data_IF_050189911802
#
_entry.id   IF_050189911802
#
_cell.length_a   1.000
_cell.length_b   1.000
_cell.length_c   1.000
_cell.angle_alpha   90.00
_cell.angle_beta   90.00
_cell.angle_gamma   90.00
#
_symmetry.space_group_name_H-M   'P 1'
#
loop_
_entity.id
_entity.type
_entity.pdbx_description
1 polymer ?
#
# COMPACT_ATOMS: atom_id res chain seq x y z
N UNK A 1 3.42 5.82 15.48
CA UNK A 1 3.25 6.88 14.50
C UNK A 1 2.46 7.55 14.26
N UNK A 2 2.24 8.86 13.90
CA UNK A 2 1.45 9.99 13.95
C UNK A 2 1.07 10.15 12.17
N UNK A 3 0.72 11.05 11.93
CA UNK A 3 0.38 11.50 10.49
C UNK A 3 2.06 12.14 10.36
N UNK A 4 2.93 13.23 10.89
CA UNK A 4 3.74 13.75 10.40
C UNK A 4 4.86 12.80 10.66
N UNK A 5 4.94 11.56 11.84
CA UNK A 5 6.07 10.54 11.53
C UNK A 5 6.24 9.83 9.92
N UNK A 6 4.45 9.55 10.32
CA UNK A 6 4.18 8.86 8.78
C UNK A 6 4.52 9.43 7.81
N UNK A 7 4.20 10.36 7.42
CA UNK A 7 4.94 11.54 5.94
C UNK A 7 6.37 11.60 5.78
N UNK A 8 7.03 12.04 7.01
CA UNK A 8 8.59 12.23 7.48
C UNK A 8 9.03 10.70 6.63
N UNK A 9 8.42 9.72 7.34
CA UNK A 9 9.35 8.32 6.97
C UNK A 9 8.68 8.07 5.06
N UNK A 10 7.73 8.80 4.93
CA UNK A 10 7.46 8.60 3.42
C UNK A 10 8.50 9.02 2.23
N UNK A 11 8.66 10.79 3.00
CA UNK A 11 9.58 11.33 2.52
C UNK A 11 11.05 10.96 2.49
N UNK A 12 11.55 10.42 3.48
CA UNK A 12 12.87 9.43 3.43
C UNK A 12 12.95 8.66 2.52
N UNK A 13 11.81 7.75 2.46
CA UNK A 13 11.46 6.36 1.83
C UNK A 13 11.73 7.05 -0.08
N UNK A 14 10.68 7.82 -0.12
CA UNK A 14 10.68 8.45 -1.79
C UNK A 14 12.68 9.09 -1.95
N UNK A 15 13.08 9.42 -1.20
CA UNK A 15 14.09 9.86 -1.11
C UNK A 15 15.61 9.16 -1.15
N UNK A 16 15.35 7.95 -0.83
CA UNK A 16 16.54 6.80 -0.85
C UNK A 16 15.83 5.98 -2.10
N UNK A 17 14.49 6.05 -2.41
CA UNK A 17 14.25 4.53 -3.21
C UNK A 17 14.80 4.50 -4.99
N UNK A 18 15.94 5.41 -5.25
CA UNK A 18 16.43 5.14 -6.21
C UNK A 18 18.22 4.20 -5.79
N UNK A 19 18.51 4.62 -4.72
CA UNK A 19 19.64 3.64 -4.14
C UNK A 19 18.91 1.99 -3.58
N UNK A 20 17.65 2.03 -3.12
CA UNK A 20 16.78 1.19 -2.29
C UNK A 20 17.08 -0.05 -3.42
N UNK A 21 16.23 0.42 -4.83
CA UNK A 21 15.93 -0.14 -6.15
C UNK A 21 17.26 -1.04 -6.58
N UNK A 22 18.25 -0.35 -6.51
CA UNK A 22 19.84 -1.27 -6.76
C UNK A 22 19.67 -2.53 -6.84
N UNK A 23 19.91 -2.47 -4.97
CA UNK A 23 20.06 -3.62 -4.66
C UNK A 23 18.43 -4.55 -4.45
N UNK A 24 18.10 -5.15 -5.75
CA UNK A 24 17.18 -6.06 -5.44
C UNK A 24 16.65 -7.43 -4.21
N UNK A 25 18.33 -8.02 -4.25
CA UNK A 25 18.30 -9.10 -3.46
C UNK A 25 17.75 -8.66 -1.71
N UNK A 26 17.18 -7.48 -1.46
CA UNK A 26 16.62 -6.93 -0.10
C UNK A 26 15.34 -6.81 -0.20
N UNK A 27 14.78 -6.87 -1.40
CA UNK A 27 12.96 -7.22 -1.88
C UNK A 27 12.93 -8.19 -1.57
N UNK A 28 11.71 -8.43 -1.13
CA UNK A 28 10.73 -9.65 -0.91
C UNK A 28 9.61 -9.73 -1.60
N UNK A 29 9.30 -10.52 -2.66
CA UNK A 29 8.05 -10.21 -3.63
C UNK A 29 6.93 -10.78 -3.27
N UNK A 30 5.62 -10.18 -3.83
CA UNK A 30 3.98 -10.82 -3.38
C UNK A 30 3.31 -10.51 -4.38
N UNK A 31 2.90 -11.47 -4.88
CA UNK A 31 1.49 -11.31 -5.70
C UNK A 31 -0.20 -12.06 -5.01
N UNK A 32 -0.36 -10.79 -4.73
CA UNK A 32 -2.01 -11.08 -4.13
C UNK A 32 -3.01 -10.56 -5.40
N UNK A 33 -3.92 -11.91 -5.98
CA UNK A 33 -4.91 -12.22 -6.50
C UNK A 33 -6.03 -12.70 -6.33
N UNK A 34 -5.84 -12.53 -4.83
CA UNK A 34 -7.03 -13.21 -3.92
C UNK A 34 -7.95 -12.42 -3.95
N UNK A 35 -8.12 -10.92 -4.03
CA UNK A 35 -8.93 -9.90 -3.82
C UNK A 35 -8.47 -8.91 -4.42
N UNK A 36 -9.57 -7.79 -4.90
CA UNK A 36 -9.04 -6.70 -5.47
C UNK A 36 -8.75 -5.09 -5.30
N UNK A 37 -8.06 -4.41 -5.73
CA UNK A 37 -7.28 -4.59 -7.09
C UNK A 37 -5.92 -5.95 -6.83
N UNK A 38 -6.05 -6.20 -8.07
CA UNK A 38 -4.91 -7.49 -8.08
C UNK A 38 -3.63 -6.42 -7.56
N UNK A 39 -2.36 -7.25 -6.97
CA UNK A 39 -1.40 -6.39 -6.80
C UNK A 39 -0.61 -7.07 -6.68
N UNK A 40 0.75 -6.41 -7.44
CA UNK A 40 2.26 -7.00 -7.45
C UNK A 40 2.76 -6.12 -6.47
N UNK A 41 3.47 -6.22 -5.50
CA UNK A 41 4.39 -5.80 -4.47
C UNK A 41 5.68 -6.38 -3.92
N UNK A 42 6.33 -5.37 -3.83
CA UNK A 42 8.23 -5.90 -3.25
C UNK A 42 7.99 -4.91 -1.87
N UNK A 43 8.62 -5.12 -1.26
CA UNK A 43 8.53 -5.07 0.29
C UNK A 43 10.01 -5.00 0.48
N UNK A 44 10.67 -3.77 1.43
CA UNK A 44 12.18 -4.11 2.21
C UNK A 44 11.84 -3.07 3.53
N UNK A 45 12.97 -2.98 4.11
CA UNK A 45 12.79 -2.39 5.62
C UNK A 45 14.00 -0.98 5.04
N UNK A 46 13.64 0.03 5.44
CA UNK A 46 14.26 1.45 4.82
C UNK A 46 15.02 1.29 6.38
N UNK A 47 14.53 0.91 7.32
CA UNK A 47 15.43 0.94 9.11
C UNK A 47 14.63 -0.29 10.21
N UNK A 48 15.02 -0.32 11.33
CA UNK A 48 14.51 -1.59 12.09
C UNK A 48 12.71 -1.18 12.34
N UNK A 49 12.41 -0.29 11.87
CA UNK A 49 10.96 0.35 12.13
C UNK A 49 10.40 0.31 11.44
N UNK A 50 10.60 0.51 9.96
CA UNK A 50 9.78 1.35 8.92
C UNK A 50 10.44 0.50 7.96
N UNK A 51 9.33 -0.10 7.28
CA UNK A 51 8.69 -1.06 6.01
C UNK A 51 8.48 -0.26 5.00
N UNK A 52 9.40 -0.37 3.60
CA UNK A 52 8.85 0.24 2.36
C UNK A 52 8.13 -0.55 1.46
N UNK A 53 7.31 -0.24 0.30
CA UNK A 53 6.49 -1.49 0.03
C UNK A 53 6.47 -0.53 -1.23
N UNK A 54 6.70 -1.10 -2.24
CA UNK A 54 5.88 -0.77 -3.69
C UNK A 54 5.03 -1.67 -4.46
N UNK A 55 4.19 -0.81 -4.88
CA UNK A 55 2.77 -1.69 -5.18
C UNK A 55 2.26 -1.43 -6.98
N UNK A 56 2.12 -1.91 -7.51
CA UNK A 56 1.72 -1.95 -8.80
C UNK A 56 0.28 -2.75 -8.85
N UNK A 57 -0.97 -1.80 -8.95
CA UNK A 57 -2.21 -2.45 -8.76
C UNK A 57 -2.79 -2.60 -10.46
N UNK A 58 -3.43 -3.13 -10.61
CA UNK A 58 -4.29 -3.55 -11.93
C UNK A 58 -5.62 -2.92 -11.24
N UNK A 59 -6.34 -2.50 -12.27
CA UNK A 59 -7.55 -1.88 -12.49
C UNK A 59 -8.56 -2.86 -11.92
N UNK A 60 -9.78 -2.12 -11.49
CA UNK A 60 -10.52 -3.25 -10.73
C UNK A 60 -11.94 -1.65 -10.82
N UNK A 61 -13.17 -2.13 -10.83
CA UNK A 61 -14.52 -1.48 -10.12
C UNK A 61 -14.66 -1.55 -8.67
N UNK A 62 -15.13 -0.31 -8.23
CA UNK A 62 -15.57 0.05 -6.89
C UNK A 62 -16.18 -0.66 -6.07
N UNK A 63 -16.82 -1.85 -6.49
CA UNK A 63 -17.90 -2.88 -5.70
C UNK A 63 -16.94 -4.16 -5.72
N UNK A 64 -15.94 -4.31 -6.06
CA UNK A 64 -14.90 -5.48 -6.03
C UNK A 64 -13.52 -4.89 -5.02
N UNK A 65 -13.82 -3.85 -5.18
CA UNK A 65 -12.39 -3.23 -4.33
C UNK A 65 -12.32 -3.60 -2.72
N UNK A 66 -11.75 -4.67 -2.50
CA UNK A 66 -11.74 -4.74 -1.13
C UNK A 66 -11.56 -3.38 0.35
N UNK A 67 -12.78 -3.33 1.13
CA UNK A 67 -12.49 -2.50 2.01
C UNK A 67 -12.03 -3.07 2.97
N UNK A 68 -10.75 -2.50 3.82
CA UNK A 68 -10.04 -3.08 5.07
C UNK A 68 -9.00 -2.16 5.68
N UNK A 69 -9.24 -2.66 6.63
CA UNK A 69 -8.10 -1.49 8.21
C UNK A 69 -6.72 -1.90 7.58
N UNK A 70 -6.14 -1.49 8.16
CA UNK A 70 -4.71 -1.92 7.91
C UNK A 70 -3.75 -2.39 9.79
N UNK A 71 -3.43 -2.97 9.75
CA UNK A 71 -2.67 -3.94 10.90
C UNK A 71 -1.32 -2.67 11.81
N UNK A 72 -0.60 -1.58 10.56
CA UNK A 72 0.15 -0.70 11.28
C UNK A 72 -0.31 0.42 10.93
N UNK A 73 -0.16 1.53 11.62
CA UNK A 73 0.29 3.02 10.83
C UNK A 73 0.99 3.30 9.56
N UNK A 74 0.91 3.88 8.83
CA UNK A 74 1.62 3.91 7.57
C UNK A 74 0.74 5.20 6.59
N UNK A 75 1.75 5.76 5.82
CA UNK A 75 2.00 6.68 4.61
C UNK A 75 2.15 6.34 3.11
N UNK A 76 1.64 6.79 2.26
CA UNK A 76 1.20 6.30 1.04
C UNK A 76 1.68 7.87 -0.36
N UNK A 77 2.20 7.72 -1.27
CA UNK A 77 1.97 8.53 -2.00
C UNK A 77 2.17 7.59 -3.34
N UNK A 78 1.32 8.25 -4.69
CA UNK A 78 1.21 7.70 -5.76
C UNK A 78 1.50 8.62 -6.87
N UNK A 79 2.97 7.52 -7.30
CA UNK A 79 3.84 7.82 -8.50
C UNK A 79 3.71 8.10 -9.91
N UNK A 80 2.28 6.88 -9.75
CA UNK A 80 2.17 7.15 -11.58
C UNK A 80 0.25 6.49 -11.18
N UNK A 81 -0.71 6.76 -11.93
CA UNK A 81 -1.71 6.54 -12.09
C UNK A 81 -3.09 7.42 -11.19
N UNK A 82 -4.16 6.93 -11.27
CA UNK A 82 -5.14 7.60 -10.43
C UNK A 82 -6.10 6.24 -9.79
N UNK A 83 -6.61 6.87 -8.50
CA UNK A 83 -7.55 5.90 -8.28
C UNK A 83 -8.80 6.51 -7.73
N UNK A 84 -9.94 5.80 -7.05
CA UNK A 84 -11.23 6.01 -6.19
C UNK A 84 -10.26 5.73 -4.70
N UNK A 85 -10.38 6.06 -3.73
CA UNK A 85 -9.98 5.56 -2.14
C UNK A 85 -11.50 5.88 -1.45
N UNK A 86 -12.06 4.84 -1.05
CA UNK A 86 -13.17 4.84 -0.20
C UNK A 86 -11.81 4.76 1.44
N UNK A 87 -13.12 5.77 2.00
CA UNK A 87 -12.12 6.04 3.74
C UNK A 87 -13.21 5.94 4.41
N UNK A 88 -13.51 5.53 5.41
CA UNK A 88 -13.94 5.41 6.80
C UNK A 88 -13.84 4.81 7.94
N UNK A 89 -14.46 5.13 9.41
CA UNK A 89 -13.91 4.64 10.48
C UNK A 89 -15.19 3.94 10.98
N UNK A 90 -14.92 3.07 11.83
CA UNK A 90 -15.32 2.03 12.39
C UNK A 90 -15.44 1.91 13.44
N UNK A 91 -16.06 1.37 15.02
CA UNK A 91 -16.13 1.51 16.18
C UNK A 91 -14.99 0.48 16.60
N UNK A 92 -15.25 -0.92 15.44
CA UNK A 92 -14.44 -1.60 15.62
C UNK A 92 -13.75 -2.53 14.38
N UNK A 93 -12.82 -3.33 14.34
CA UNK A 93 -11.90 -3.71 13.57
C UNK A 93 -12.64 -4.67 12.32
N UNK A 94 -13.56 -5.44 12.88
CA UNK A 94 -14.18 -6.25 12.55
C UNK A 94 -15.57 -6.20 11.91
N UNK A 95 -16.39 -4.80 12.16
CA UNK A 95 -17.08 -4.31 11.14
C UNK A 95 -16.75 -3.18 10.36
N UNK A 96 -17.45 -3.59 9.17
CA UNK A 96 -17.46 -2.43 8.38
C UNK A 96 -17.90 -0.90 9.00
N UNK A 97 -17.27 0.06 8.42
CA UNK A 97 -17.89 1.32 8.47
C UNK A 97 -18.82 1.34 7.87
N UNK A 98 -20.32 2.07 8.69
CA UNK A 98 -21.41 2.33 8.17
C UNK A 98 -21.75 3.32 6.98
N UNK A 99 -20.62 4.39 6.50
CA UNK A 99 -20.14 5.36 5.99
C UNK A 99 -18.87 5.46 5.42
N UNK A 100 -18.62 5.64 4.05
CA UNK A 100 -17.13 5.87 3.63
C UNK A 100 -17.37 7.19 3.19
N UNK A 101 -16.21 8.31 3.36
CA UNK A 101 -15.70 9.37 2.03
C UNK A 101 -15.25 8.57 0.75
N UNK A 102 -15.51 9.48 -0.33
CA UNK A 102 -15.07 8.71 -1.60
C UNK A 102 -14.27 10.13 -2.18
N UNK A 103 -13.04 9.55 -2.46
CA UNK A 103 -11.49 10.47 -2.64
C UNK A 103 -10.99 10.14 -4.25
N UNK A 104 -10.99 11.31 -4.86
CA UNK A 104 -10.07 10.69 -5.89
C UNK A 104 -8.72 11.10 -5.99
N UNK A 105 -7.89 10.23 -5.60
CA UNK A 105 -5.83 10.24 -5.50
C UNK A 105 -5.57 9.95 -7.16
N UNK A 106 -4.70 10.92 -7.26
CA UNK A 106 -3.78 11.09 -8.44
C UNK A 106 -2.35 11.23 -8.49
N UNK A 107 -1.86 10.90 -9.36
CA UNK A 107 -0.60 11.22 -9.26
C UNK A 107 -0.22 12.37 -8.15
N UNK A 108 0.59 12.28 -7.34
CA UNK A 108 1.49 13.20 -6.60
C UNK A 108 0.77 13.25 -5.07
N UNK A 109 -0.44 12.65 -5.25
CA UNK A 109 -1.16 12.63 -3.89
C UNK A 109 -0.24 11.48 -3.16
N UNK A 110 -0.83 12.20 -1.57
CA UNK A 110 0.24 11.54 -0.84
C UNK A 110 -0.78 11.39 0.64
N UNK A 111 -0.72 10.50 1.31
CA UNK A 111 -1.82 10.83 2.71
C UNK A 111 -0.98 9.58 3.90
N UNK A 112 -1.95 10.04 4.71
CA UNK A 112 -1.56 9.22 6.23
C UNK A 112 -3.00 7.95 7.16
N UNK A 113 -2.49 6.88 7.14
CA UNK A 113 -3.68 6.21 7.55
C UNK A 113 -2.87 5.50 8.87
N UNK A 114 -3.21 6.45 9.97
CA UNK A 114 -2.24 6.54 11.52
C UNK A 114 -3.31 5.75 12.79
N UNK A 115 -4.35 5.82 12.50
CA UNK A 115 -5.59 5.48 13.06
C UNK A 115 -5.97 3.98 13.33
N UNK A 116 -6.11 2.90 14.07
CA UNK A 116 -6.24 1.62 14.29
C UNK A 116 -7.76 1.36 13.40
N UNK A 117 -8.67 2.18 13.63
CA UNK A 117 -9.67 1.78 13.20
C UNK A 117 -10.58 2.38 11.49
N UNK A 118 -8.89 3.16 11.32
CA UNK A 118 -9.17 3.47 9.81
C UNK A 118 -9.82 2.42 8.98
N UNK A 119 -10.31 2.02 7.76
CA UNK A 119 -10.83 1.29 7.10
C UNK A 119 -10.43 2.17 5.67
N UNK A 120 -9.81 1.55 4.57
CA UNK A 120 -9.87 1.92 3.28
C UNK A 120 -10.34 1.04 2.33
N UNK A 121 -10.18 1.34 0.78
CA UNK A 121 -10.17 0.63 -0.24
C UNK A 121 -9.50 1.64 -1.30
N UNK A 122 -8.76 0.75 -2.73
CA UNK A 122 -8.82 1.72 -3.44
C UNK A 122 -9.38 0.85 -5.19
N UNK A 123 -9.42 1.68 -5.62
CA UNK A 123 -10.07 1.20 -6.74
C UNK A 123 -9.45 1.65 -7.94
N UNK A 124 -8.18 1.25 -8.46
CA UNK A 124 -7.50 1.95 -9.69
C UNK A 124 -8.37 1.81 -10.61
N UNK A 125 -8.86 3.56 -11.43
CA UNK A 125 -9.12 3.48 -12.66
C UNK A 125 -8.12 3.26 -13.75
N UNK A 126 -7.01 3.58 -13.28
CA UNK A 126 -5.59 3.22 -14.37
C UNK A 126 -4.67 2.34 -14.00
N UNK A 127 -3.62 1.54 -14.44
CA UNK A 127 -2.79 0.40 -13.67
C UNK A 127 -2.09 1.91 -12.91
N UNK A 128 -1.89 1.70 -11.80
CA UNK A 128 -0.97 2.71 -10.89
C UNK A 128 -0.17 1.96 -10.09
N UNK A 129 0.89 3.09 -9.87
CA UNK A 129 1.88 2.51 -8.94
C UNK A 129 2.18 3.69 -7.43
N UNK A 130 2.24 3.14 -6.39
CA UNK A 130 2.39 3.61 -5.05
C UNK A 130 3.60 3.16 -4.22
N UNK A 131 3.86 4.31 -3.71
CA UNK A 131 5.00 3.57 -2.50
C UNK A 131 4.23 3.93 -1.21
N UNK A 132 4.65 3.06 -0.11
CA UNK A 132 3.88 2.72 0.66
C UNK A 132 4.82 2.31 1.91
N UNK A 133 5.02 3.76 3.05
CA UNK A 133 5.68 3.13 4.24
C UNK A 133 4.86 2.67 5.29
N UNK A 134 5.08 1.44 6.42
CA UNK A 134 4.43 1.24 7.74
C UNK A 134 5.34 0.96 8.76
N UNK A 135 5.35 1.81 9.67
CA UNK A 135 5.50 1.24 11.46
C UNK A 135 5.56 -0.08 11.59
N UNK A 136 5.57 -0.16 12.77
CA UNK A 136 5.41 -1.35 13.82
C UNK A 136 3.93 -1.64 13.72
N UNK A 137 3.33 -2.67 13.87
CA UNK A 137 2.16 -3.35 14.33
C UNK A 137 1.78 -2.52 15.57
N UNK A 138 0.62 -2.54 15.23
CA UNK A 138 -0.35 -1.95 16.66
C UNK A 138 -0.43 -2.72 17.34
N UNK A 139 -0.10 -2.96 18.83
CA UNK A 139 -0.27 -3.79 19.84
C UNK A 139 -1.01 -4.26 19.69
N UNK A 140 -1.16 -6.15 20.19
CA UNK A 140 -2.27 -6.79 20.07
C UNK A 140 -3.60 -7.09 20.68
N UNK A 141 -3.55 -5.91 21.74
CA UNK A 141 -5.06 -5.84 22.55
C UNK A 141 -5.74 -4.76 21.79
N UNK A 142 -5.16 -4.24 20.98
CA UNK A 142 -5.90 -3.39 19.92
C UNK A 142 -6.31 -4.68 18.74
N UNK A 143 -7.47 -5.75 19.23
CA UNK A 143 -7.53 -7.10 19.12
C UNK A 143 -7.92 -6.75 17.20
N UNK A 144 -6.57 -7.58 16.22
CA UNK A 144 -6.96 -8.33 15.41
C UNK A 144 -7.59 -9.62 15.59
N UNK A 145 -8.81 -9.23 16.00
CA UNK A 145 -9.74 -10.35 16.27
C UNK A 145 -9.91 -10.62 14.67
N UNK A 146 -8.93 -11.60 14.50
CA UNK A 146 -9.27 -12.33 12.79
C UNK A 146 -10.27 -11.76 11.67
N UNK A 147 -9.91 -11.02 11.21
CA UNK A 147 -10.20 -10.73 9.81
C UNK A 147 -8.58 -11.70 9.12
N UNK A 148 -9.18 -13.20 9.63
CA UNK A 148 -9.04 -13.75 8.83
C UNK A 148 -9.51 -13.28 7.37
N UNK A 149 -8.53 -12.44 6.46
CA UNK A 149 -9.20 -12.30 5.13
C UNK A 149 -9.47 -14.32 4.65
N UNK A 150 -10.79 -14.94 4.71
CA UNK A 150 -11.09 -16.13 4.28
C UNK A 150 -10.24 -15.72 2.62
N UNK A 151 -9.30 -16.87 3.12
CA UNK A 151 -8.41 -17.23 1.98
C UNK A 151 -9.40 -17.86 1.04
N UNK A 152 -9.97 -17.39 0.03
CA UNK A 152 -10.78 -18.37 -0.65
C UNK A 152 -9.64 -19.50 -0.71
N UNK A 153 -9.71 -20.75 -0.16
CA UNK A 153 -9.08 -22.28 -0.69
C UNK A 153 -7.63 -22.15 -1.22
N UNK A 154 -6.34 -22.16 -0.66
CA UNK A 154 -5.58 -23.52 -0.66
C UNK A 154 -3.98 -22.52 -2.00
N UNK A 155 -4.84 -21.73 -2.20
CA UNK A 155 -3.12 -20.48 -3.12
C UNK A 155 -2.70 -20.13 -2.13
N UNK A 156 -1.56 -20.77 -1.82
CA UNK A 156 -0.31 -20.00 -0.81
C UNK A 156 0.18 -18.59 -1.84
N UNK A 157 0.19 -17.64 -0.66
CA UNK A 157 0.95 -16.48 -0.83
C UNK A 157 1.92 -16.74 -2.15
N UNK A 158 2.27 -16.42 -3.29
CA UNK A 158 3.41 -16.51 -4.57
C UNK A 158 4.21 -15.46 -4.80
N UNK A 159 5.24 -15.48 -5.22
CA UNK A 159 6.26 -14.77 -5.40
C UNK A 159 5.79 -14.15 -6.62
N UNK A 160 6.80 -12.99 -7.04
CA UNK A 160 7.01 -12.66 -8.45
C UNK A 160 7.35 -13.46 -9.04
N UNK A 161 7.47 -13.65 -10.57
CA UNK A 161 8.45 -14.30 -11.19
C UNK A 161 9.30 -13.44 -11.67
N UNK A 162 10.71 -13.74 -11.90
CA UNK A 162 11.89 -12.75 -11.93
C UNK A 162 11.58 -11.82 -13.48
N UNK A 163 11.04 -12.66 -14.44
CA UNK A 163 10.85 -11.66 -15.12
C UNK A 163 9.53 -10.38 -14.76
N UNK A 164 8.69 -11.05 -13.96
CA UNK A 164 7.66 -10.08 -13.37
C UNK A 164 8.36 -8.76 -12.59
N UNK A 165 8.90 -9.80 -11.70
CA UNK A 165 10.35 -8.55 -10.53
C UNK A 165 11.09 -7.52 -11.53
N UNK A 166 11.36 -8.24 -12.72
CA UNK A 166 12.39 -7.29 -13.43
C UNK A 166 11.76 -5.92 -14.21
N UNK A 167 9.95 -6.46 -14.24
CA UNK A 167 9.03 -5.42 -15.09
C UNK A 167 9.33 -4.41 -14.30
N UNK A 168 8.65 -4.64 -12.57
CA UNK A 168 8.23 -4.21 -11.88
C UNK A 168 9.20 -2.96 -11.49
N UNK A 169 10.45 -3.47 -10.77
CA UNK A 169 11.73 -2.66 -10.59
C UNK A 169 12.36 -1.45 -11.58
N UNK A 170 12.21 -2.07 -13.11
CA UNK A 170 11.86 -1.06 -14.49
C UNK A 170 11.29 -0.03 -14.27
N UNK A 171 10.03 0.02 -14.17
CA UNK A 171 9.17 0.95 -13.69
C UNK A 171 9.41 1.95 -12.42
N UNK A 172 9.74 0.78 -11.39
CA UNK A 172 10.26 1.85 -9.98
C UNK A 172 11.60 2.86 -10.22
N UNK A 173 12.31 2.89 -11.09
CA UNK A 173 13.33 3.27 -11.39
C UNK A 173 12.94 4.45 -12.05
N UNK A 174 12.27 4.24 -13.34
CA UNK A 174 11.85 5.43 -14.09
C UNK A 174 10.92 6.08 -13.35
N UNK A 175 10.14 6.10 -11.75
CA UNK A 175 9.37 6.61 -11.34
C UNK A 175 10.38 7.35 -10.23
N UNK A 176 11.14 6.62 -9.60
CA UNK A 176 11.95 7.16 -8.65
C UNK A 176 12.67 8.57 -9.21
N UNK A 177 13.15 8.46 -10.14
CA UNK A 177 14.30 9.73 -11.01
C UNK A 177 13.29 10.86 -11.27
N UNK A 178 12.18 11.11 -11.15
CA UNK A 178 10.78 12.03 -11.44
C UNK A 178 10.91 13.00 -10.17
N UNK A 179 10.80 14.38 -10.26
CA UNK A 179 10.17 15.21 -8.88
C UNK A 179 8.91 14.95 -8.92
N UNK A 180 8.45 14.26 -7.51
CA UNK A 180 7.17 14.50 -7.62
C UNK A 180 6.45 15.95 -7.81
N UNK A 181 5.49 15.56 -8.62
CA UNK A 181 4.50 17.27 -8.53
C UNK A 181 4.16 17.76 -7.49
N UNK A 182 4.90 19.19 -6.81
CA UNK A 182 4.54 19.62 -5.83
C UNK A 182 2.94 20.03 -6.25
N UNK A 183 2.01 19.82 -5.27
CA UNK A 183 0.46 20.19 -5.47
C UNK A 183 0.42 20.85 -4.30
#
# INVERSE_FOLDING_TARGET
MNDDQALEALDRALKCLPELIEDQSRWESLVIDRKKPWTYRVSTFLDESCRVSLHRFATCDEDEASLHPHPWPGAFAILRGRYLMALGRSETRTERPKSVAKLLMNEGSRYAITEPLTWHSVSPLVECYTVMVNGPRWPADVAWAHIRMRTTEGKGLVAMTGQQLEEHFAVFRELSGRPLANN
#
